data_IF_788609336950
#
_entry.id   IF_788609336950
#
_cell.length_a   1.000
_cell.length_b   1.000
_cell.length_c   1.000
_cell.angle_alpha   90.00
_cell.angle_beta   90.00
_cell.angle_gamma   90.00
#
_symmetry.space_group_name_H-M   'P 1'
#
loop_
_entity.id
_entity.type
_entity.pdbx_description
1 polymer ?
#
# COMPACT_ATOMS: atom_id res chain seq x y z
N UNK A 1 7.85 6.86 6.21
CA UNK A 1 6.56 7.59 5.14
C UNK A 1 5.66 6.66 4.62
N UNK A 2 4.45 6.46 4.76
CA UNK A 2 3.17 5.93 4.72
C UNK A 2 2.89 6.22 3.30
N UNK A 3 2.41 5.23 2.30
CA UNK A 3 2.96 4.79 0.72
C UNK A 3 1.21 4.12 0.24
N UNK A 4 0.59 3.81 1.54
CA UNK A 4 -0.71 3.54 0.92
C UNK A 4 -1.90 4.09 1.81
N UNK A 5 -3.18 3.91 0.83
CA UNK A 5 -3.98 4.80 0.86
C UNK A 5 -4.61 4.21 2.26
N UNK A 6 -5.18 5.02 2.99
CA UNK A 6 -5.79 4.58 4.11
C UNK A 6 -7.51 4.81 4.25
N UNK A 7 -8.36 4.15 3.74
CA UNK A 7 -9.45 4.76 3.99
C UNK A 7 -10.60 5.32 5.50
N UNK A 8 -9.89 4.91 6.65
CA UNK A 8 -10.65 5.08 7.65
C UNK A 8 -9.65 6.16 8.07
N UNK A 9 -7.65 5.80 7.90
CA UNK A 9 -7.18 7.16 8.40
C UNK A 9 -6.44 7.92 6.90
N UNK A 10 -7.52 8.99 6.49
CA UNK A 10 -6.86 9.61 5.18
C UNK A 10 -5.37 10.63 5.51
N UNK A 11 -5.21 10.53 6.92
CA UNK A 11 -3.79 11.59 7.02
C UNK A 11 -2.92 10.57 7.19
N UNK A 12 -2.70 9.52 7.30
CA UNK A 12 -1.82 8.63 7.05
C UNK A 12 -0.37 8.87 5.81
N UNK A 13 -1.28 8.66 4.91
CA UNK A 13 -0.16 9.24 3.76
C UNK A 13 -0.36 10.74 2.98
N UNK A 14 1.13 10.77 2.32
CA UNK A 14 1.37 12.37 2.07
C UNK A 14 0.02 12.19 0.62
N UNK A 15 -0.07 13.75 0.17
CA UNK A 15 -0.86 14.46 -0.95
C UNK A 15 -0.37 13.87 -2.34
N UNK A 16 0.99 14.13 -2.70
CA UNK A 16 1.88 13.55 -3.73
C UNK A 16 1.74 12.40 -4.19
N UNK A 17 2.79 11.47 -3.53
CA UNK A 17 3.08 10.13 -3.72
C UNK A 17 2.66 9.09 -2.50
N UNK A 18 1.60 8.35 -3.32
CA UNK A 18 0.57 6.97 -2.24
C UNK A 18 -0.04 6.33 -3.39
N UNK A 19 -0.08 5.20 -3.44
CA UNK A 19 -0.94 4.33 -3.70
C UNK A 19 -2.15 4.01 -3.52
N UNK A 20 -3.51 4.38 -4.14
CA UNK A 20 -4.65 4.57 -3.88
C UNK A 20 -5.33 2.88 -3.97
N UNK A 21 -6.09 2.27 -2.98
CA UNK A 21 -6.72 1.10 -2.76
C UNK A 21 -6.76 0.14 -4.31
N UNK A 22 -7.32 1.10 -5.34
CA UNK A 22 -7.11 0.30 -7.11
C UNK A 22 -6.22 0.14 -7.15
N UNK A 23 -4.98 1.15 -7.10
CA UNK A 23 -3.37 0.92 -7.94
C UNK A 23 -3.03 -0.11 -6.59
N UNK A 24 -3.31 -0.65 -5.55
CA UNK A 24 -2.85 -2.10 -5.06
C UNK A 24 -3.85 -2.77 -5.36
N UNK A 25 -4.87 -2.71 -5.95
CA UNK A 25 -5.87 -3.79 -6.45
C UNK A 25 -5.46 -4.22 -7.89
N UNK A 26 -5.15 -3.61 -8.45
CA UNK A 26 -4.25 -3.33 -9.75
C UNK A 26 -3.27 -4.36 -9.63
N UNK A 27 -2.08 -3.97 -8.95
CA UNK A 27 -1.25 -4.08 -8.78
C UNK A 27 -0.98 -6.22 -8.13
N UNK A 28 -1.93 -6.52 -7.00
CA UNK A 28 -2.39 -7.38 -6.74
C UNK A 28 -2.97 -8.51 -8.13
N UNK A 29 -3.59 -7.92 -8.82
CA UNK A 29 -3.91 -8.48 -10.00
C UNK A 29 -3.19 -9.17 -11.17
N UNK A 30 -2.32 -8.07 -11.35
CA UNK A 30 -1.21 -8.27 -12.20
C UNK A 30 -0.55 -9.15 -11.86
N UNK A 31 0.12 -9.46 -10.69
CA UNK A 31 0.94 -10.45 -9.97
C UNK A 31 0.19 -11.72 -10.20
N UNK A 32 -1.23 -11.91 -9.38
CA UNK A 32 -1.87 -13.09 -9.58
C UNK A 32 -1.76 -13.31 -10.96
N UNK A 33 -1.83 -13.06 -12.24
CA UNK A 33 -1.62 -13.58 -13.74
C UNK A 33 0.02 -14.37 -13.50
N UNK A 34 0.52 -13.82 -12.80
CA UNK A 34 2.33 -14.40 -13.12
C UNK A 34 2.25 -15.60 -12.16
N UNK A 35 1.30 -15.60 -11.09
CA UNK A 35 1.52 -16.97 -10.38
C UNK A 35 2.61 -16.21 -9.33
N UNK A 36 2.64 -14.59 -8.99
CA UNK A 36 3.88 -13.79 -8.03
C UNK A 36 2.48 -13.93 -6.67
N UNK A 37 2.83 -14.06 -5.41
CA UNK A 37 2.26 -13.39 -4.26
C UNK A 37 2.89 -12.46 -3.64
N UNK A 38 1.94 -11.19 -3.49
CA UNK A 38 2.27 -10.19 -2.58
C UNK A 38 2.13 -10.28 -1.15
N UNK A 39 2.94 -10.04 -0.79
CA UNK A 39 2.80 -9.70 0.99
C UNK A 39 3.42 -8.65 1.67
N UNK A 40 2.00 -7.99 2.19
CA UNK A 40 2.59 -6.43 2.89
C UNK A 40 2.86 -6.98 3.78
N UNK A 41 3.70 -5.63 4.45
CA UNK A 41 4.44 -5.53 5.38
C UNK A 41 4.21 -4.00 5.55
N UNK A 42 3.73 -3.91 7.06
CA UNK A 42 4.10 -2.60 8.45
C UNK A 42 4.38 -3.07 9.14
N UNK A 43 5.89 -2.98 9.33
CA UNK A 43 6.83 -2.36 10.29
C UNK A 43 6.28 -1.19 11.74
N UNK A 44 5.80 -2.18 12.58
CA UNK A 44 5.72 -1.57 13.54
C UNK A 44 6.08 -2.22 15.10
N UNK A 45 6.73 -1.10 16.31
CA UNK A 45 6.81 0.60 16.02
C UNK A 45 8.25 0.85 15.33
N UNK A 46 8.86 0.49 15.02
CA UNK A 46 10.13 0.83 13.89
C UNK A 46 9.62 1.63 12.78
N UNK A 47 10.51 2.30 11.84
CA UNK A 47 10.48 2.74 11.13
C UNK A 47 9.29 3.85 10.40
N UNK A 48 8.38 4.07 11.83
CA UNK A 48 7.08 4.53 11.72
C UNK A 48 7.94 6.71 11.29
N UNK A 49 8.87 6.97 10.96
CA UNK A 49 8.80 8.42 10.58
C UNK A 49 8.67 8.62 9.07
#
# INVERSE_FOLDING_TARGET
>A
GFRVESIEYNLLHDRKDFFTQKDIQHLVEYARQRRIRIIPEFDIPGHTT
#
